data_IF_218720657090
#
_entry.id   IF_218720657090
#
_cell.length_a   1.000
_cell.length_b   1.000
_cell.length_c   1.000
_cell.angle_alpha   90.00
_cell.angle_beta   90.00
_cell.angle_gamma   90.00
#
_symmetry.space_group_name_H-M   'P 1'
#
loop_
_entity.id
_entity.type
_entity.pdbx_description
1 polymer ?
#
# COMPACT_ATOMS: atom_id res chain seq x y z
N UNK A 1 -23.39 -13.30 20.69
CA UNK A 1 -22.38 -12.53 19.72
C UNK A 1 -21.19 -12.96 19.86
N UNK A 2 -20.49 -13.86 18.71
CA UNK A 2 -19.04 -14.36 19.22
C UNK A 2 -18.05 -13.12 18.60
N UNK A 3 -18.00 -12.16 19.62
CA UNK A 3 -16.76 -10.96 19.38
C UNK A 3 -15.25 -11.80 18.92
N UNK A 4 -14.89 -11.83 17.54
CA UNK A 4 -13.59 -12.24 17.25
C UNK A 4 -12.88 -11.03 18.12
N UNK A 5 -11.81 -11.18 18.61
CA UNK A 5 -11.13 -10.42 18.93
C UNK A 5 -10.13 -10.35 17.52
N UNK A 6 -10.63 -10.09 16.38
CA UNK A 6 -9.76 -10.55 15.15
C UNK A 6 -8.91 -9.11 15.05
N UNK A 7 -7.61 -9.09 14.90
CA UNK A 7 -6.52 -8.30 14.92
C UNK A 7 -7.36 -7.35 13.69
N UNK A 8 -7.70 -5.80 13.60
CA UNK A 8 -8.18 -5.27 12.87
C UNK A 8 -6.48 -4.38 11.87
N UNK A 9 -6.60 -4.68 11.03
CA UNK A 9 -5.68 -3.92 10.44
C UNK A 9 -6.47 -2.33 10.06
N UNK A 10 -5.95 -0.77 10.40
CA UNK A 10 -7.10 0.01 10.03
C UNK A 10 -5.93 1.10 8.92
N UNK A 11 -6.59 1.06 7.73
CA UNK A 11 -5.76 1.92 6.65
C UNK A 11 -6.88 3.27 5.70
N UNK A 12 -6.69 3.86 5.53
CA UNK A 12 -7.31 5.15 4.49
C UNK A 12 -7.19 4.44 3.31
N UNK A 13 -8.13 4.16 2.38
CA UNK A 13 -7.86 3.91 1.04
C UNK A 13 -8.45 5.54 0.14
N UNK A 14 -7.44 6.00 -0.86
CA UNK A 14 -7.83 6.88 -1.80
C UNK A 14 -7.81 5.74 -2.89
N UNK A 15 -8.74 6.26 -3.76
CA UNK A 15 -8.76 5.70 -5.26
C UNK A 15 -8.15 7.13 -5.89
N UNK A 16 -6.96 6.70 -6.73
CA UNK A 16 -5.89 7.74 -7.73
C UNK A 16 -6.22 7.07 -9.48
N UNK A 17 -6.81 7.83 -9.66
CA UNK A 17 -6.63 7.98 -11.09
C UNK A 17 -5.40 8.06 -11.75
N UNK A 18 -4.73 7.02 -12.19
CA UNK A 18 -3.64 7.19 -13.23
C UNK A 18 -3.40 6.07 -14.26
N UNK A 19 -2.87 6.96 -15.42
CA UNK A 19 -2.95 6.26 -16.38
C UNK A 19 -4.30 5.56 -17.61
N UNK A 20 -5.49 6.00 -17.10
CA UNK A 20 -7.20 5.51 -17.50
C UNK A 20 -7.20 4.24 -16.58
N UNK A 21 -6.81 4.11 -15.40
CA UNK A 21 -6.68 3.33 -14.33
C UNK A 21 -6.97 4.18 -13.24
N UNK A 22 -7.62 3.20 -11.75
CA UNK A 22 -7.63 3.59 -10.51
C UNK A 22 -6.18 2.92 -9.93
N UNK A 23 -5.78 3.40 -9.15
CA UNK A 23 -4.26 3.16 -8.39
C UNK A 23 -4.97 3.54 -6.96
N UNK A 24 -5.26 1.55 -5.88
CA UNK A 24 -5.85 2.32 -5.02
C UNK A 24 -4.60 2.04 -3.94
N UNK A 25 -4.38 3.35 -3.09
CA UNK A 25 -3.34 3.66 -2.52
C UNK A 25 -3.58 3.72 -0.97
N UNK A 26 -3.53 2.57 -0.10
CA UNK A 26 -3.68 2.76 1.23
C UNK A 26 -2.66 2.63 2.40
N UNK A 27 -3.27 3.67 2.88
CA UNK A 27 -2.63 4.50 4.02
C UNK A 27 -2.99 3.85 5.41
N UNK A 28 -1.67 2.89 5.58
CA UNK A 28 -2.01 2.48 6.86
C UNK A 28 -2.00 3.38 8.42
N UNK A 29 -3.20 2.95 8.96
CA UNK A 29 -2.91 4.04 10.31
C UNK A 29 -2.65 2.64 11.85
N UNK A 30 -2.67 3.69 12.79
CA UNK A 30 -2.18 2.90 14.16
C UNK A 30 -0.80 2.28 14.18
N UNK A 31 -1.02 0.98 14.71
CA UNK A 31 0.22 -0.28 14.57
C UNK A 31 1.23 -0.02 13.45
N UNK A 32 0.56 0.18 12.02
CA UNK A 32 1.52 0.18 10.95
C UNK A 32 1.09 1.41 10.28
N UNK A 33 0.92 2.64 11.02
CA UNK A 33 1.19 3.99 10.61
C UNK A 33 2.47 4.64 9.67
N UNK A 34 2.54 4.92 8.83
CA UNK A 34 4.03 4.84 8.26
C UNK A 34 4.09 3.79 7.20
N UNK A 35 3.62 2.78 6.63
CA UNK A 35 3.11 2.43 5.72
C UNK A 35 2.39 2.67 4.76
N UNK A 36 2.48 2.88 3.47
CA UNK A 36 1.72 3.35 2.53
C UNK A 36 2.22 1.86 1.02
N UNK A 37 0.92 1.63 0.94
CA UNK A 37 0.95 0.46 -0.44
C UNK A 37 -0.35 0.65 -1.44
N UNK A 38 0.62 0.98 -2.92
CA UNK A 38 -0.38 1.31 -3.76
C UNK A 38 -0.95 -0.17 -4.72
N UNK A 39 -1.83 -0.60 -4.70
CA UNK A 39 -2.68 -1.34 -5.22
C UNK A 39 -2.85 -1.33 -6.86
N UNK A 40 -2.66 -2.00 -8.15
CA UNK A 40 -3.52 -1.88 -9.26
C UNK A 40 -3.78 -2.55 -10.06
N UNK A 41 -4.92 -2.58 -10.28
CA UNK A 41 -5.75 -3.63 -11.14
C UNK A 41 -5.85 -3.36 -12.31
N UNK A 42 -5.50 -4.66 -12.87
CA UNK A 42 -5.24 -4.88 -14.35
C UNK A 42 -6.38 -5.52 -14.80
N UNK A 43 -6.90 -5.46 -16.03
CA UNK A 43 -8.45 -5.78 -16.64
C UNK A 43 -7.62 -7.64 -17.61
N UNK A 44 -6.55 -7.23 -17.42
CA UNK A 44 -5.30 -8.30 -18.56
C UNK A 44 -4.27 -8.62 -18.46
N UNK A 45 -3.65 -9.71 -19.05
CA UNK A 45 -2.01 -9.44 -18.56
C UNK A 45 -1.37 -8.73 -19.65
N UNK A 46 -1.80 -8.33 -20.79
CA UNK A 46 -1.15 -7.49 -21.69
C UNK A 46 -0.74 -5.92 -20.97
N UNK A 47 -1.94 -5.45 -20.63
CA UNK A 47 -1.49 -4.12 -19.65
C UNK A 47 -1.01 -4.53 -18.74
N UNK A 48 -0.62 -5.85 -17.98
CA UNK A 48 0.25 -5.56 -16.71
C UNK A 48 1.98 -5.65 -17.61
N UNK A 49 2.04 -6.53 -18.56
CA UNK A 49 3.21 -6.55 -19.11
C UNK A 49 3.83 -5.17 -20.02
N UNK A 50 2.79 -4.09 -19.62
CA UNK A 50 3.34 -2.58 -20.57
C UNK A 50 3.01 -1.85 -19.76
N UNK A 51 3.03 -2.25 -18.35
CA UNK A 51 2.57 -1.26 -17.09
C UNK A 51 4.26 -0.88 -17.07
N UNK A 52 4.28 0.60 -16.12
CA UNK A 52 5.89 1.35 -16.67
C UNK A 52 5.47 1.53 -14.76
N UNK A 53 6.01 1.42 -13.62
CA UNK A 53 5.89 1.53 -12.03
C UNK A 53 5.58 3.20 -12.58
N UNK A 54 4.82 3.78 -11.47
CA UNK A 54 4.85 5.47 -11.86
C UNK A 54 6.34 5.81 -10.43
N UNK A 55 6.99 6.95 -10.84
CA UNK A 55 8.10 7.60 -9.98
C UNK A 55 7.54 8.37 -8.80
N UNK A 56 6.23 7.56 -8.14
CA UNK A 56 5.45 8.33 -6.70
C UNK A 56 6.00 6.67 -6.22
N UNK A 57 5.77 5.28 -7.43
CA UNK A 57 6.21 4.38 -6.32
C UNK A 57 7.88 3.68 -5.75
N UNK A 58 8.02 3.37 -4.81
CA UNK A 58 9.47 3.02 -4.48
C UNK A 58 10.11 2.14 -5.31
N UNK A 59 8.94 1.05 -4.71
CA UNK A 59 9.23 -0.46 -5.08
C UNK A 59 8.19 -1.31 -5.56
N UNK A 60 8.75 -2.20 -6.77
CA UNK A 60 7.50 -3.54 -6.86
C UNK A 60 7.88 -4.25 -5.69
N UNK A 61 6.69 -4.69 -5.11
CA UNK A 61 6.64 -5.46 -3.89
C UNK A 61 5.12 -6.54 -4.32
N UNK A 62 5.16 -6.39 -5.43
CA UNK A 62 3.61 -7.76 -5.75
C UNK A 62 4.35 -9.16 -5.48
N UNK A 63 5.36 -9.73 -5.56
CA UNK A 63 5.72 -10.73 -4.98
C UNK A 63 5.92 -10.77 -3.66
N UNK A 64 5.80 -9.95 -3.31
CA UNK A 64 6.25 -9.76 -1.69
C UNK A 64 5.08 -10.70 -0.79
N UNK A 65 4.82 -11.52 -0.41
CA UNK A 65 3.63 -11.70 0.84
C UNK A 65 3.50 -11.56 1.79
N UNK A 66 4.44 -10.71 2.66
CA UNK A 66 5.03 -10.20 4.16
C UNK A 66 3.96 -9.23 3.87
N UNK A 67 3.63 -8.42 3.00
CA UNK A 67 2.60 -7.00 2.70
C UNK A 67 1.16 -7.68 2.26
N UNK A 68 1.30 -8.56 1.98
CA UNK A 68 -0.59 -9.37 1.64
C UNK A 68 -1.28 -8.60 3.04
N UNK A 69 -2.61 -8.17 2.84
CA UNK A 69 -3.16 -7.32 3.48
C UNK A 69 -3.76 -8.34 4.82
N UNK A 70 -3.84 -10.22 4.70
CA UNK A 70 -4.17 -10.83 5.62
C UNK A 70 -2.58 -11.16 6.28
N UNK A 71 -1.56 -11.09 5.83
CA UNK A 71 -0.31 -11.17 6.62
C UNK A 71 0.01 -9.86 7.76
N UNK A 72 -0.68 -8.48 7.03
CA UNK A 72 -0.24 -7.60 7.76
C UNK A 72 -1.47 -7.21 9.21
N UNK A 73 -2.12 -8.50 9.23
CA UNK A 73 -3.26 -8.76 10.29
C UNK A 73 -2.50 -8.65 11.69
N UNK A 74 -2.78 -7.60 12.05
CA UNK A 74 -1.87 -8.04 13.39
C UNK A 74 -0.46 -7.77 13.78
N UNK A 75 -0.23 -6.95 13.05
CA UNK A 75 2.00 -6.61 12.82
C UNK A 75 1.82 -5.29 13.41
N UNK A 76 2.63 -4.53 13.68
CA UNK A 76 3.33 -3.70 14.13
C UNK A 76 4.50 -3.36 12.58
N UNK A 77 4.54 -1.85 12.71
CA UNK A 77 5.70 -1.82 11.56
C UNK A 77 7.16 -2.18 12.05
N UNK A 78 7.42 -2.10 13.58
CA UNK A 78 8.25 -2.78 14.01
C UNK A 78 8.90 -4.35 13.39
N UNK A 79 7.60 -5.17 13.23
CA UNK A 79 7.61 -6.25 12.47
C UNK A 79 7.71 -6.25 11.12
N UNK A 80 7.78 -5.75 10.01
CA UNK A 80 7.71 -5.54 8.91
C UNK A 80 9.09 -4.44 8.80
N UNK A 81 9.97 -3.89 9.51
CA UNK A 81 10.46 -2.55 8.94
C UNK A 81 11.63 -3.21 8.80
N UNK A 82 12.40 -4.56 9.23
CA UNK A 82 13.50 -5.27 8.61
C UNK A 82 13.59 -5.94 7.12
N UNK A 83 12.43 -6.08 6.72
CA UNK A 83 12.00 -6.89 5.09
C UNK A 83 11.57 -5.50 4.48
N UNK A 84 11.30 -4.30 4.62
CA UNK A 84 10.91 -3.60 4.37
C UNK A 84 12.36 -2.39 3.97
N UNK A 85 13.40 -2.51 5.12
CA UNK A 85 14.73 -1.92 4.66
C UNK A 85 15.17 -3.03 3.27
N UNK A 86 14.72 -3.79 2.91
CA UNK A 86 15.22 -4.65 1.42
C UNK A 86 15.41 -3.17 0.97
N UNK A 87 13.96 -2.82 0.48
CA UNK A 87 13.82 -1.74 -1.02
C UNK A 87 14.30 -0.20 -0.30
N UNK A 88 14.95 0.13 0.87
CA UNK A 88 15.29 0.95 1.44
C UNK A 88 13.98 2.07 1.37
N UNK A 89 13.32 1.45 1.87
CA UNK A 89 11.95 2.02 2.38
C UNK A 89 11.86 2.85 3.92
N UNK A 90 11.52 3.92 3.98
CA UNK A 90 11.67 4.61 4.39
C UNK A 90 10.19 4.99 5.72
N UNK A 91 9.72 4.76 6.65
CA UNK A 91 8.53 5.29 7.60
C UNK A 91 8.02 6.59 7.08
N UNK A 92 7.12 6.71 6.20
CA UNK A 92 6.17 8.13 6.13
C UNK A 92 5.78 8.43 7.74
N UNK A 93 6.53 9.95 7.99
CA UNK A 93 6.23 10.47 9.02
C UNK A 93 5.45 11.26 9.15
N UNK A 94 5.15 11.51 7.78
CA UNK A 94 4.01 13.24 7.35
C UNK A 94 2.92 12.23 5.72
N UNK A 95 1.55 12.02 6.02
CA UNK A 95 1.10 11.66 4.68
C UNK A 95 1.21 13.33 3.89
N UNK A 96 1.83 12.86 2.67
CA UNK A 96 1.63 13.84 1.95
C UNK A 96 0.57 14.74 1.46
N UNK A 97 0.20 16.17 1.89
CA UNK A 97 -1.12 16.53 0.94
C UNK A 97 -1.27 16.12 -0.03
N UNK A 98 -1.98 15.29 -0.75
CA UNK A 98 -2.30 15.46 -2.08
C UNK A 98 -3.43 16.17 -2.50
N UNK A 99 -2.40 17.12 -2.83
CA UNK A 99 -3.81 18.41 -3.64
C UNK A 99 -4.11 17.62 -4.66
N UNK A 100 -5.73 17.39 -4.80
CA UNK A 100 -6.55 17.49 -5.68
C UNK A 100 -6.51 18.07 -6.76
N UNK A 101 -5.35 18.50 -7.27
CA UNK A 101 -5.52 19.44 -8.56
C UNK A 101 -6.60 18.73 -10.00
N UNK A 102 -7.72 18.96 -9.54
CA UNK A 102 -8.46 18.73 -10.41
C UNK A 102 -8.51 20.70 -11.68
N UNK A 103 -8.20 19.63 -12.99
CA UNK A 103 -8.39 21.04 -13.70
C UNK A 103 -8.64 20.22 -15.15
#
# INVERSE_FOLDING_TARGET
MRQLSGKVVSKIRYYYPYKGRTADVDIFQGDLSGLILVDLEFDDAGSLETFLMPDFCLADVTEEEFLAGGMLCGKKYADISENLARFRYTRISTVPSIKSEVS
#
